data_IF_823332618843
#
_entry.id   IF_823332618843
#
_cell.length_a   1.000
_cell.length_b   1.000
_cell.length_c   1.000
_cell.angle_alpha   90.00
_cell.angle_beta   90.00
_cell.angle_gamma   90.00
#
_symmetry.space_group_name_H-M   'P 1'
#
loop_
_entity.id
_entity.type
_entity.pdbx_description
1 polymer ?
#
# COMPACT_ATOMS: atom_id res chain seq x y z
N UNK A 1 -10.74 27.52 -10.26
CA UNK A 1 -9.63 26.55 -10.48
C UNK A 1 -9.10 25.71 -12.24
N UNK A 2 -8.35 26.07 -12.40
CA UNK A 2 -7.72 25.18 -13.43
C UNK A 2 -8.77 23.93 -13.75
N UNK A 3 -9.09 22.94 -12.61
CA UNK A 3 -9.84 21.79 -12.25
C UNK A 3 -11.23 21.97 -12.62
N UNK A 4 -11.30 23.11 -11.94
CA UNK A 4 -13.18 23.84 -12.27
C UNK A 4 -13.67 23.62 -13.56
N UNK A 5 -12.74 24.51 -14.40
CA UNK A 5 -13.07 25.07 -16.21
C UNK A 5 -12.84 23.67 -16.67
N UNK A 6 -11.99 22.55 -16.77
CA UNK A 6 -11.89 21.39 -17.38
C UNK A 6 -13.50 20.62 -17.17
N UNK A 7 -13.61 20.45 -15.68
CA UNK A 7 -14.84 19.79 -15.25
C UNK A 7 -15.86 20.37 -16.22
N UNK A 8 -16.34 21.84 -17.03
CA UNK A 8 -17.28 22.07 -17.44
C UNK A 8 -17.57 21.56 -18.83
N UNK A 9 -16.37 20.96 -19.58
CA UNK A 9 -16.00 20.30 -20.82
C UNK A 9 -17.44 19.52 -20.73
N UNK A 10 -18.30 18.95 -21.87
CA UNK A 10 -19.24 17.52 -21.88
C UNK A 10 -18.22 16.46 -22.59
N UNK A 11 -17.00 16.31 -21.41
CA UNK A 11 -16.54 14.84 -21.38
C UNK A 11 -16.60 14.27 -19.99
N UNK A 12 -17.03 12.41 -20.90
CA UNK A 12 -16.97 12.22 -19.58
C UNK A 12 -15.73 11.81 -17.96
N UNK A 13 -14.72 12.47 -18.74
CA UNK A 13 -13.52 12.39 -17.71
C UNK A 13 -13.85 13.47 -16.73
N UNK A 14 -14.17 12.86 -15.31
CA UNK A 14 -13.57 14.35 -14.26
C UNK A 14 -12.05 14.50 -13.75
N UNK A 15 -11.84 15.40 -13.54
CA UNK A 15 -10.39 16.17 -13.27
C UNK A 15 -10.87 16.08 -11.55
N UNK A 16 -9.61 15.68 -10.97
CA UNK A 16 -9.03 16.22 -9.60
C UNK A 16 -8.09 16.36 -9.19
N UNK A 17 -7.96 17.79 -8.47
CA UNK A 17 -6.01 18.12 -7.70
C UNK A 17 -6.43 17.93 -6.24
N UNK A 18 -5.19 17.81 -6.07
CA UNK A 18 -4.63 17.21 -4.40
C UNK A 18 -4.07 18.35 -3.98
N UNK A 19 -4.03 19.44 -3.55
CA UNK A 19 -2.75 20.42 -3.09
C UNK A 19 -2.61 20.38 -1.49
N UNK A 20 -1.88 20.22 -1.22
CA UNK A 20 -1.66 20.45 0.28
C UNK A 20 0.15 20.92 0.59
N UNK A 21 -0.22 21.31 1.33
CA UNK A 21 1.17 21.91 2.24
C UNK A 21 1.63 21.11 3.16
N UNK A 22 1.12 19.89 4.20
CA UNK A 22 1.50 19.02 5.08
C UNK A 22 1.76 17.49 4.21
N UNK A 23 0.62 17.16 3.00
CA UNK A 23 1.03 15.63 2.72
C UNK A 23 0.73 15.66 1.01
N UNK A 24 1.16 14.62 0.76
CA UNK A 24 1.14 14.27 -1.16
C UNK A 24 1.31 13.24 -1.36
N UNK A 25 0.61 12.47 -2.29
CA UNK A 25 0.38 10.82 -2.45
C UNK A 25 1.07 10.95 -3.85
N UNK A 26 1.90 10.01 -4.09
CA UNK A 26 3.25 9.58 -4.82
C UNK A 26 3.51 8.01 -5.00
N UNK A 27 2.55 8.06 -6.24
CA UNK A 27 3.24 6.31 -6.52
C UNK A 27 2.37 5.59 -4.91
N UNK A 28 3.31 5.02 -4.68
CA UNK A 28 3.38 3.70 -3.87
C UNK A 28 3.11 4.23 -2.18
N UNK A 29 3.86 5.50 -2.40
CA UNK A 29 3.87 6.49 -0.85
C UNK A 29 2.86 7.78 -0.37
N UNK A 30 2.64 8.07 0.66
CA UNK A 30 1.92 9.21 0.87
C UNK A 30 3.20 9.92 1.65
N UNK A 31 3.49 11.03 1.14
CA UNK A 31 4.63 11.78 2.24
C UNK A 31 3.82 12.90 3.08
N UNK A 32 4.62 13.01 3.96
CA UNK A 32 4.16 13.77 5.01
C UNK A 32 5.14 15.05 5.76
N UNK A 33 4.65 16.10 6.16
CA UNK A 33 5.88 16.77 6.71
C UNK A 33 5.48 16.53 8.38
N UNK A 34 6.99 16.39 8.99
CA UNK A 34 6.95 15.85 9.83
C UNK A 34 7.81 17.19 10.97
N UNK A 35 8.12 17.31 12.23
CA UNK A 35 8.80 18.00 12.66
C UNK A 35 10.14 18.68 12.41
N UNK A 36 11.21 17.74 11.51
CA UNK A 36 12.09 18.22 11.23
C UNK A 36 12.90 17.16 10.31
N UNK A 37 11.85 16.43 9.00
CA UNK A 37 12.18 15.37 8.52
C UNK A 37 10.83 15.43 7.24
N UNK A 38 11.07 15.07 6.46
CA UNK A 38 9.94 14.20 5.54
C UNK A 38 9.75 13.01 6.04
N UNK A 39 8.16 12.82 6.22
CA UNK A 39 7.82 11.29 6.73
C UNK A 39 7.49 10.87 4.85
N UNK A 40 6.97 9.32 5.28
CA UNK A 40 6.68 8.78 4.29
C UNK A 40 5.75 7.46 4.82
N UNK A 41 5.00 6.92 4.14
CA UNK A 41 3.87 5.75 4.60
C UNK A 41 3.63 5.15 3.19
N UNK A 42 2.91 3.72 3.20
CA UNK A 42 2.57 3.24 2.29
C UNK A 42 1.50 3.65 2.05
N UNK A 43 0.97 4.16 0.57
CA UNK A 43 -0.54 5.01 0.36
C UNK A 43 -0.50 3.60 -1.22
N UNK A 44 -2.52 3.23 -1.16
CA UNK A 44 -3.26 2.92 -1.93
C UNK A 44 -4.15 4.00 -2.71
N UNK A 45 -4.07 4.35 -3.93
CA UNK A 45 -5.42 4.88 -4.29
C UNK A 45 -6.98 4.15 -3.94
N UNK A 46 -7.75 4.86 -3.89
CA UNK A 46 -9.07 4.46 -3.19
C UNK A 46 -9.53 3.66 -4.94
N UNK A 47 -9.23 4.21 -6.07
CA UNK A 47 -9.34 3.82 -7.10
C UNK A 47 -8.30 2.01 -6.89
N UNK A 48 -7.29 1.82 -6.77
CA UNK A 48 -6.77 1.02 -7.09
C UNK A 48 -7.38 -0.07 -6.50
N UNK A 49 -7.60 -1.02 -6.76
CA UNK A 49 -8.09 -2.40 -6.53
C UNK A 49 -7.54 -3.32 -5.96
N UNK A 50 -6.26 -3.27 -5.74
CA UNK A 50 -4.91 -3.98 -5.30
C UNK A 50 -5.37 -4.77 -4.47
N UNK A 51 -5.62 -5.80 -5.16
CA UNK A 51 -6.71 -6.98 -5.19
C UNK A 51 -5.25 -8.21 -5.13
N UNK A 52 -5.27 -8.07 -3.58
CA UNK A 52 -3.98 -9.51 -3.25
C UNK A 52 -4.93 -11.03 -3.70
N UNK A 53 -3.67 -11.37 -4.53
CA UNK A 53 -4.10 -12.75 -5.50
C UNK A 53 -4.49 -13.52 -4.35
N UNK A 54 -6.31 -13.83 -4.55
CA UNK A 54 -6.71 -14.60 -3.39
C UNK A 54 -5.67 -16.42 -3.49
N UNK A 55 -5.27 -17.30 -1.98
CA UNK A 55 -4.72 -18.32 -2.37
C UNK A 55 -5.18 -19.32 -2.96
N UNK A 56 -6.26 -19.58 -3.17
CA UNK A 56 -7.41 -20.00 -3.85
C UNK A 56 -7.18 -20.35 -4.87
N UNK A 57 -7.09 -19.05 -6.16
CA UNK A 57 -6.63 -18.34 -6.79
C UNK A 57 -5.90 -20.10 -8.39
N UNK A 58 -6.09 -19.52 -9.60
CA UNK A 58 -5.38 -20.37 -10.09
C UNK A 58 -4.03 -20.20 -10.61
N UNK A 59 -3.58 -19.18 -9.75
CA UNK A 59 -2.20 -18.67 -10.21
C UNK A 59 -1.34 -19.52 -9.44
N UNK A 60 0.11 -19.89 -10.00
CA UNK A 60 0.98 -20.17 -9.37
C UNK A 60 1.63 -20.28 -8.48
N UNK A 61 1.58 -21.38 -7.62
CA UNK A 61 1.70 -21.76 -6.14
C UNK A 61 3.02 -21.04 -5.69
N UNK A 62 4.30 -20.85 -6.37
CA UNK A 62 5.26 -20.18 -6.17
C UNK A 62 4.88 -18.79 -5.81
N UNK A 63 4.42 -18.20 -7.18
CA UNK A 63 4.09 -16.90 -6.77
C UNK A 63 3.01 -16.24 -5.65
N UNK A 64 1.89 -17.07 -5.44
CA UNK A 64 1.03 -17.19 -3.76
C UNK A 64 2.01 -17.20 -2.93
N UNK A 65 2.69 -18.05 -2.72
CA UNK A 65 3.67 -18.56 -1.89
C UNK A 65 4.78 -16.95 -1.37
N UNK A 66 5.28 -15.76 -2.33
CA UNK A 66 6.10 -15.15 -2.18
C UNK A 66 5.67 -13.89 -1.95
N UNK A 67 4.38 -13.92 -2.37
CA UNK A 67 3.45 -12.84 -2.33
C UNK A 67 3.54 -12.09 -1.05
N UNK A 68 2.93 -12.76 -0.09
CA UNK A 68 3.18 -12.11 1.41
C UNK A 68 4.61 -11.40 1.61
N UNK A 69 5.71 -12.29 1.62
CA UNK A 69 6.89 -11.35 1.77
C UNK A 69 7.07 -10.02 0.90
N UNK A 70 7.06 -10.61 0.03
CA UNK A 70 7.14 -9.54 -0.93
C UNK A 70 6.07 -8.13 -0.86
N UNK A 71 4.95 -8.45 -0.30
CA UNK A 71 4.32 -7.00 0.39
C UNK A 71 4.77 -6.38 1.87
N UNK A 72 4.75 -7.20 2.30
CA UNK A 72 5.83 -6.78 3.84
C UNK A 72 7.00 -6.51 3.59
N UNK A 73 8.01 -6.18 2.49
CA UNK A 73 8.99 -5.62 1.92
C UNK A 73 8.87 -4.24 1.86
N UNK A 74 7.77 -4.54 0.91
CA UNK A 74 7.23 -2.91 0.34
C UNK A 74 6.47 -2.10 1.39
N UNK A 75 6.28 -2.26 2.43
CA UNK A 75 5.51 -1.78 3.35
C UNK A 75 6.65 -1.36 4.76
N UNK A 76 7.93 -2.02 4.35
CA UNK A 76 8.79 -1.93 5.32
C UNK A 76 10.23 -0.84 4.87
N UNK A 77 10.33 -0.92 3.42
CA UNK A 77 10.30 0.34 2.13
C UNK A 77 9.85 1.43 2.52
N UNK A 78 8.38 1.53 2.56
CA UNK A 78 7.80 2.37 1.91
C UNK A 78 7.03 3.44 3.27
N UNK A 79 7.97 2.87 4.40
CA UNK A 79 7.38 3.74 6.05
C UNK A 79 8.52 3.83 6.60
N UNK A 80 8.64 5.26 6.85
CA UNK A 80 9.75 6.03 7.93
C UNK A 80 9.55 6.06 9.17
N UNK A 81 8.55 6.00 9.77
CA UNK A 81 7.81 5.53 10.90
C UNK A 81 7.67 4.22 11.31
N UNK A 82 8.20 3.66 12.53
CA UNK A 82 8.08 2.38 13.17
C UNK A 82 6.61 2.27 13.30
N UNK A 83 5.39 3.13 14.22
CA UNK A 83 4.47 2.96 14.48
C UNK A 83 3.71 2.61 13.69
N UNK A 84 3.76 3.52 12.49
CA UNK A 84 2.86 3.53 11.15
C UNK A 84 3.36 2.13 10.26
N UNK A 85 4.47 1.77 10.66
CA UNK A 85 4.90 0.52 9.37
C UNK A 85 4.18 -0.73 10.38
N UNK A 86 4.29 -0.52 12.01
CA UNK A 86 4.04 -1.65 12.40
C UNK A 86 2.77 -1.62 12.18
N UNK A 87 1.77 -1.08 11.92
CA UNK A 87 0.02 -0.72 12.17
C UNK A 87 -0.44 -1.13 10.43
N UNK A 88 0.40 -0.32 9.48
CA UNK A 88 0.17 -1.23 7.86
C UNK A 88 0.55 -2.36 7.69
N UNK A 89 1.80 -3.08 8.94
CA UNK A 89 1.82 -4.83 8.46
C UNK A 89 0.64 -5.33 8.81
N UNK A 90 -0.07 -4.98 9.96
CA UNK A 90 -1.25 -5.59 10.36
C UNK A 90 -2.29 -5.44 9.27
N UNK A 91 -2.48 -4.08 8.94
CA UNK A 91 -3.41 -4.34 7.86
C UNK A 91 -3.39 -5.07 6.98
N UNK A 92 -1.75 -5.07 6.28
CA UNK A 92 -1.47 -5.97 4.75
C UNK A 92 -1.72 -7.31 5.69
N UNK A 93 -1.40 -7.82 6.36
CA UNK A 93 -1.84 -9.58 6.77
C UNK A 93 -3.17 -9.38 6.88
N UNK A 94 -4.44 -8.63 7.47
CA UNK A 94 -5.40 -8.91 7.62
C UNK A 94 -5.70 -8.96 6.16
N UNK A 95 -5.69 -8.47 5.43
CA UNK A 95 -5.98 -8.16 4.17
C UNK A 95 -5.71 -9.59 3.20
N UNK A 96 -4.33 -10.32 3.87
CA UNK A 96 -3.69 -11.24 3.14
C UNK A 96 -5.08 -12.61 3.95
N UNK A 97 -5.44 -12.86 5.16
CA UNK A 97 -6.53 -13.53 5.87
C UNK A 97 -7.72 -13.23 4.58
N UNK A 98 -7.88 -12.60 4.89
CA UNK A 98 -9.15 -12.08 3.66
C UNK A 98 -9.46 -12.55 2.72
N UNK A 99 -8.36 -12.84 2.17
CA UNK A 99 -8.04 -13.46 0.77
C UNK A 99 -7.81 -14.93 0.86
N UNK A 100 -7.54 -15.50 2.54
CA UNK A 100 -7.62 -17.00 1.77
C UNK A 100 -6.27 -17.86 2.57
N UNK A 101 -5.44 -16.37 2.44
CA UNK A 101 -3.96 -17.09 3.46
C UNK A 101 -4.49 -17.63 4.74
N UNK A 102 -3.13 -18.46 4.71
CA UNK A 102 -3.06 -18.86 6.24
C UNK A 102 -2.31 -18.51 7.20
N UNK A 103 -2.79 -17.94 8.38
CA UNK A 103 -1.56 -17.23 9.68
C UNK A 103 -0.28 -17.80 9.97
N UNK A 104 -0.12 -19.11 9.97
CA UNK A 104 1.62 -19.28 9.78
C UNK A 104 2.18 -19.27 8.50
N UNK A 105 1.49 -19.15 7.67
CA UNK A 105 2.45 -19.06 6.02
C UNK A 105 2.71 -17.26 6.54
N UNK A 106 1.95 -16.55 6.59
CA UNK A 106 2.05 -15.21 6.96
C UNK A 106 2.79 -14.47 7.96
N UNK A 107 3.01 -15.27 8.60
CA UNK A 107 3.71 -15.05 10.61
C UNK A 107 5.53 -15.17 9.72
N UNK A 108 5.22 -15.98 9.12
CA UNK A 108 6.85 -16.80 8.90
C UNK A 108 7.22 -15.80 7.54
N UNK A 109 6.30 -15.45 6.39
CA UNK A 109 6.51 -14.19 5.64
C UNK A 109 7.15 -12.91 6.06
N UNK A 110 6.76 -12.71 7.37
CA UNK A 110 6.41 -11.58 8.27
C UNK A 110 8.08 -11.83 8.89
N UNK A 111 8.29 -12.68 9.35
CA UNK A 111 9.67 -13.03 10.19
C UNK A 111 10.84 -13.20 9.01
N UNK A 112 10.88 -13.83 7.87
CA UNK A 112 11.57 -13.80 6.98
C UNK A 112 11.98 -12.13 6.09
N UNK A 113 10.40 -11.57 6.49
CA UNK A 113 10.86 -9.78 5.55
C UNK A 113 11.57 -8.82 6.83
N UNK A 114 11.54 -9.26 8.58
CA UNK A 114 11.90 -8.54 9.44
C UNK A 114 13.47 -8.84 9.29
N UNK A 115 13.93 -10.14 9.23
CA UNK A 115 15.56 -10.54 9.40
C UNK A 115 16.06 -9.00 7.84
N UNK A 116 17.31 -9.19 7.89
CA UNK A 116 17.95 -8.76 7.43
C UNK A 116 18.90 -9.32 6.90
N UNK A 117 19.17 -9.26 4.90
CA UNK A 117 19.97 -10.19 4.07
C UNK A 117 21.62 -9.75 4.59
#
# INVERSE_FOLDING_TARGET
>A
TMVEELNKLPVPIRMTANISSERVQYLDVELSVGTNKIEYSLFTKATDRNTLLHAHSAHPQALKKSLPKAQYLSVMRNSSDDNTKERQLVEMKERFLECGYQHSTLDKALEEARTPR
#
